data_IF_980296908092
#
_entry.id   IF_980296908092
#
_cell.length_a   1.000
_cell.length_b   1.000
_cell.length_c   1.000
_cell.angle_alpha   90.00
_cell.angle_beta   90.00
_cell.angle_gamma   90.00
#
_symmetry.space_group_name_H-M   'P 1'
#
loop_
_entity.id
_entity.type
_entity.pdbx_description
1 polymer ?
#
# COMPACT_ATOMS: atom_id res chain seq x y z
N UNK A 1 36.28 -2.70 -10.04
CA UNK A 1 34.85 -2.53 -9.48
C UNK A 1 35.05 -0.66 -9.00
N UNK A 2 34.57 -0.64 -9.60
CA UNK A 2 34.40 1.34 -9.48
C UNK A 2 33.27 1.58 -8.14
N UNK A 3 34.74 2.21 -7.36
CA UNK A 3 34.10 3.01 -6.32
C UNK A 3 33.45 4.12 -6.73
N UNK A 4 32.14 4.28 -6.70
CA UNK A 4 31.44 5.77 -6.50
C UNK A 4 31.55 6.65 -5.43
N UNK A 5 32.59 6.28 -4.24
CA UNK A 5 32.53 7.28 -3.00
C UNK A 5 33.55 7.53 -2.69
N UNK A 6 34.38 7.71 -4.28
CA UNK A 6 35.77 8.42 -4.38
C UNK A 6 35.70 9.84 -4.73
N UNK A 7 33.97 9.86 -4.99
CA UNK A 7 33.93 10.96 -5.98
C UNK A 7 33.91 12.41 -5.34
N UNK A 8 34.85 13.51 -5.08
CA UNK A 8 34.39 14.65 -4.33
C UNK A 8 33.22 15.36 -4.57
N UNK A 9 33.05 15.17 -6.11
CA UNK A 9 31.52 16.02 -6.04
C UNK A 9 30.52 15.27 -6.64
N UNK A 10 30.27 14.01 -6.14
CA UNK A 10 29.11 13.05 -6.27
C UNK A 10 28.18 12.79 -6.91
N UNK A 11 28.86 12.31 -8.08
CA UNK A 11 28.09 12.06 -9.19
C UNK A 11 28.29 12.72 -10.57
N UNK A 12 29.25 13.62 -10.96
CA UNK A 12 30.27 14.50 -12.26
C UNK A 12 30.26 13.60 -13.17
N UNK A 13 30.24 11.89 -13.33
CA UNK A 13 30.54 10.75 -13.56
C UNK A 13 29.31 10.26 -13.77
N UNK A 14 28.43 10.49 -13.47
CA UNK A 14 27.25 9.99 -13.88
C UNK A 14 26.26 10.15 -15.00
N UNK A 15 26.17 9.49 -16.05
CA UNK A 15 25.35 10.09 -16.96
C UNK A 15 23.55 10.06 -16.53
N UNK A 16 23.87 8.79 -16.11
CA UNK A 16 22.25 8.23 -16.34
C UNK A 16 21.60 8.55 -14.40
N UNK A 17 21.85 8.22 -13.44
CA UNK A 17 21.75 8.02 -12.21
C UNK A 17 22.90 8.76 -11.04
N UNK A 18 22.35 9.33 -10.08
CA UNK A 18 23.17 9.72 -9.31
C UNK A 18 22.61 9.08 -7.54
N UNK A 19 23.09 8.44 -6.52
CA UNK A 19 22.95 8.26 -5.34
C UNK A 19 23.95 8.44 -4.38
N UNK A 20 23.66 8.96 -3.07
CA UNK A 20 24.79 9.48 -2.36
C UNK A 20 24.75 8.01 -1.55
N UNK A 21 25.71 8.18 -0.73
CA UNK A 21 25.86 7.63 0.74
C UNK A 21 24.90 7.60 1.66
N UNK A 22 24.15 7.28 2.96
CA UNK A 22 23.75 7.63 3.44
C UNK A 22 23.34 6.41 4.66
N UNK A 23 22.98 7.18 5.89
CA UNK A 23 22.77 6.22 7.36
C UNK A 23 21.77 6.77 7.91
N UNK A 24 21.14 5.66 8.04
CA UNK A 24 20.12 6.11 9.45
C UNK A 24 19.60 5.18 10.72
N UNK A 25 19.79 5.50 11.54
CA UNK A 25 19.14 4.46 12.67
C UNK A 25 17.87 4.68 13.11
N UNK A 26 16.70 3.92 13.39
CA UNK A 26 15.55 3.93 14.16
C UNK A 26 15.74 3.16 14.98
N UNK A 27 14.35 3.11 15.88
CA UNK A 27 14.48 2.13 17.22
C UNK A 27 12.96 2.52 17.63
N UNK A 28 12.34 1.27 17.35
CA UNK A 28 11.26 1.11 18.36
C UNK A 28 10.77 0.11 19.24
N UNK A 29 10.12 0.55 20.09
CA UNK A 29 9.46 0.32 21.61
C UNK A 29 7.81 -0.57 21.75
N UNK A 30 7.64 -1.61 21.85
CA UNK A 30 6.57 -2.33 21.79
C UNK A 30 5.99 -2.83 22.86
N UNK A 31 4.89 -2.69 23.14
CA UNK A 31 4.72 -3.51 24.35
C UNK A 31 2.97 -4.29 23.53
N UNK A 32 2.66 -5.48 23.80
CA UNK A 32 1.38 -6.28 23.23
C UNK A 32 0.86 -6.61 24.69
N UNK A 33 -0.64 -7.33 24.76
CA UNK A 33 -1.95 -7.60 25.54
C UNK A 33 -2.92 -7.83 24.82
N UNK A 34 -2.80 -9.79 24.65
CA UNK A 34 -4.19 -10.64 24.49
C UNK A 34 -4.70 -11.05 25.11
N UNK A 35 -6.04 -11.28 25.56
CA UNK A 35 -6.94 -11.55 26.62
C UNK A 35 -7.93 -12.71 25.57
N UNK A 36 -7.61 -14.38 25.39
CA UNK A 36 -8.90 -15.32 25.29
C UNK A 36 -9.82 -15.38 26.21
N UNK A 37 -10.88 -15.06 26.20
CA UNK A 37 -12.25 -15.39 26.92
C UNK A 37 -13.14 -16.72 26.61
N UNK A 38 -13.22 -17.66 26.87
CA UNK A 38 -14.49 -18.48 26.64
C UNK A 38 -15.56 -17.60 27.18
N UNK A 39 -16.76 -17.95 26.20
CA UNK A 39 -17.83 -17.00 27.14
C UNK A 39 -19.18 -18.09 27.16
N UNK A 40 -19.47 -18.88 26.65
CA UNK A 40 -19.97 -20.25 26.66
C UNK A 40 -19.07 -21.43 26.09
N UNK A 41 -19.81 -22.36 26.81
CA UNK A 41 -18.57 -23.79 26.56
C UNK A 41 -20.19 -24.61 27.25
N UNK A 42 -21.35 -24.88 26.73
CA UNK A 42 -22.13 -26.03 26.90
C UNK A 42 -23.12 -26.57 25.92
N UNK A 43 -24.32 -27.25 25.91
CA UNK A 43 -23.90 -28.21 25.12
C UNK A 43 -25.28 -28.30 24.46
N UNK A 44 -25.89 -26.92 24.73
CA UNK A 44 -27.38 -26.06 23.94
C UNK A 44 -26.70 -25.29 23.28
N UNK A 45 -25.71 -24.08 23.44
CA UNK A 45 -25.10 -23.21 22.50
C UNK A 45 -23.95 -23.38 22.03
N UNK A 46 -23.57 -24.20 22.46
CA UNK A 46 -21.72 -24.72 21.75
C UNK A 46 -20.65 -24.28 22.41
N UNK A 47 -19.52 -23.95 21.87
CA UNK A 47 -18.49 -23.22 22.18
C UNK A 47 -18.55 -21.39 21.60
N UNK A 48 -17.94 -20.32 22.24
CA UNK A 48 -17.94 -19.09 22.42
C UNK A 48 -16.86 -18.87 22.45
N UNK A 49 -16.04 -18.01 22.23
CA UNK A 49 -14.97 -17.33 22.47
C UNK A 49 -14.46 -15.67 22.15
N UNK A 50 -14.59 -14.89 23.05
CA UNK A 50 -13.73 -13.76 22.33
C UNK A 50 -12.14 -13.78 22.71
N UNK A 51 -11.83 -12.49 21.68
CA UNK A 51 -10.41 -12.13 22.01
C UNK A 51 -10.74 -10.97 21.86
N UNK A 52 -9.80 -10.67 22.69
CA UNK A 52 -9.57 -8.96 22.69
C UNK A 52 -8.10 -9.03 22.66
N UNK A 53 -7.41 -7.84 21.80
CA UNK A 53 -5.97 -7.46 22.43
C UNK A 53 -5.53 -6.03 22.01
N UNK A 54 -4.64 -5.72 22.07
CA UNK A 54 -3.94 -4.56 21.78
C UNK A 54 -2.68 -4.37 21.21
N UNK A 55 -1.58 -3.61 20.48
CA UNK A 55 0.19 -3.45 20.96
C UNK A 55 -0.36 -2.00 20.60
N UNK A 56 0.51 -1.30 21.66
CA UNK A 56 0.88 -0.17 21.90
C UNK A 56 2.80 -0.09 20.73
N UNK A 57 3.19 0.82 20.02
CA UNK A 57 4.53 0.84 19.85
C UNK A 57 4.85 2.21 19.72
N UNK A 58 5.99 2.64 20.03
CA UNK A 58 6.98 3.92 20.16
C UNK A 58 7.59 3.98 19.61
N UNK A 59 7.93 4.86 17.64
CA UNK A 59 8.49 4.86 16.65
C UNK A 59 9.58 5.75 16.91
N UNK A 60 10.89 5.92 17.46
CA UNK A 60 11.66 6.96 17.47
C UNK A 60 11.42 8.10 16.28
N UNK A 61 11.23 9.27 16.54
CA UNK A 61 10.99 10.31 15.74
C UNK A 61 9.59 10.23 14.49
N UNK A 62 9.08 9.41 14.75
CA UNK A 62 7.41 9.01 14.22
C UNK A 62 6.28 9.60 14.44
N UNK A 63 6.09 8.65 16.38
CA UNK A 63 5.38 8.77 16.77
C UNK A 63 4.98 7.39 17.36
N UNK A 64 3.66 7.31 18.08
CA UNK A 64 3.31 6.29 18.53
C UNK A 64 2.25 5.64 17.68
N UNK A 65 1.63 4.13 17.70
CA UNK A 65 0.10 4.10 17.26
C UNK A 65 -0.14 2.88 18.68
N UNK A 66 -1.41 2.85 18.48
CA UNK A 66 -2.50 1.81 19.30
C UNK A 66 -3.03 1.14 18.46
N UNK A 67 -3.04 -0.38 18.37
CA UNK A 67 -3.69 -1.39 17.22
C UNK A 67 -4.50 -2.20 18.39
N UNK A 68 -5.32 -2.01 18.12
CA UNK A 68 -6.75 -2.71 18.89
C UNK A 68 -7.11 -4.38 18.02
N UNK A 69 -7.26 -5.32 18.34
CA UNK A 69 -7.96 -5.93 17.91
C UNK A 69 -9.22 -6.83 18.80
N UNK A 70 -9.95 -6.83 18.23
CA UNK A 70 -11.37 -8.08 18.84
C UNK A 70 -11.88 -8.75 17.65
N UNK A 71 -11.82 -10.19 18.04
CA UNK A 71 -12.23 -11.40 17.62
C UNK A 71 -13.57 -12.26 18.20
N UNK A 72 -14.47 -12.70 17.53
CA UNK A 72 -15.32 -13.77 17.90
C UNK A 72 -15.15 -15.14 17.22
N UNK A 73 -15.20 -16.00 17.91
CA UNK A 73 -15.78 -17.52 17.22
C UNK A 73 -16.57 -18.12 18.29
N UNK A 74 -17.62 -18.22 17.60
CA UNK A 74 -18.45 -19.53 17.97
C UNK A 74 -18.78 -20.29 16.61
N UNK A 75 -18.73 -21.15 17.89
CA UNK A 75 -18.81 -22.81 17.50
C UNK A 75 -20.70 -23.33 17.68
N UNK A 76 -21.59 -23.33 17.62
CA UNK A 76 -23.07 -23.59 17.82
C UNK A 76 -22.98 -25.12 18.16
N UNK A 77 -22.48 -25.99 17.04
CA UNK A 77 -22.57 -27.24 16.80
C UNK A 77 -21.08 -27.86 16.79
N UNK A 78 -20.70 -29.35 16.77
CA UNK A 78 -19.12 -29.65 16.18
C UNK A 78 -18.61 -29.13 14.92
N UNK A 79 -19.92 -29.38 14.01
CA UNK A 79 -19.56 -29.15 12.86
C UNK A 79 -19.46 -27.74 12.04
N UNK A 80 -20.15 -26.72 12.93
CA UNK A 80 -20.34 -25.54 12.06
C UNK A 80 -18.92 -24.73 13.54
N UNK A 81 -18.49 -23.72 12.78
CA UNK A 81 -17.91 -22.40 13.09
C UNK A 81 -17.85 -21.22 12.09
N UNK A 82 -18.52 -20.46 13.28
CA UNK A 82 -18.70 -18.74 12.50
C UNK A 82 -17.24 -18.08 13.16
N UNK A 83 -16.59 -17.11 12.50
CA UNK A 83 -15.54 -16.02 13.33
C UNK A 83 -15.60 -14.76 12.43
N UNK A 84 -15.75 -13.42 13.19
CA UNK A 84 -15.23 -12.41 13.17
C UNK A 84 -14.04 -11.67 13.41
N UNK A 85 -13.60 -10.78 13.03
CA UNK A 85 -12.96 -10.20 13.22
C UNK A 85 -12.69 -8.85 12.84
N UNK A 86 -12.07 -7.25 13.77
CA UNK A 86 -11.36 -6.80 13.17
C UNK A 86 -10.23 -6.23 14.05
N UNK A 87 -9.53 -5.56 13.51
CA UNK A 87 -8.34 -5.04 13.83
C UNK A 87 -7.91 -4.04 13.55
N UNK A 88 -7.16 -2.71 13.76
CA UNK A 88 -6.15 -1.94 12.93
C UNK A 88 -4.89 -2.33 13.16
N UNK A 89 -3.91 -1.84 12.16
CA UNK A 89 -2.76 -1.88 11.56
C UNK A 89 -2.25 -0.79 11.21
N UNK A 90 -1.28 -0.71 11.61
CA UNK A 90 0.07 0.97 11.23
C UNK A 90 1.30 0.05 10.67
N UNK A 91 1.70 1.12 9.99
CA UNK A 91 3.32 0.86 9.23
C UNK A 91 3.67 1.84 9.45
N UNK A 92 4.88 1.69 10.21
CA UNK A 92 6.12 3.03 10.29
C UNK A 92 6.82 3.64 8.59
N UNK A 93 6.75 4.72 8.48
CA UNK A 93 7.73 5.22 7.30
C UNK A 93 8.94 4.20 7.10
N UNK A 94 9.69 3.73 5.97
CA UNK A 94 10.77 2.97 6.02
C UNK A 94 12.18 4.15 5.78
N UNK A 95 13.05 4.45 6.44
CA UNK A 95 14.64 4.95 6.18
C UNK A 95 14.54 5.63 5.16
N UNK A 96 14.67 4.57 4.44
CA UNK A 96 14.71 4.85 2.88
C UNK A 96 13.89 6.35 2.29
N UNK A 97 12.27 5.74 2.58
CA UNK A 97 11.39 6.77 2.93
C UNK A 97 11.80 8.02 3.20
N UNK A 98 12.02 7.78 4.31
CA UNK A 98 12.33 9.52 5.05
C UNK A 98 13.91 9.99 4.83
N UNK A 99 14.76 9.16 4.91
CA UNK A 99 16.28 9.91 5.11
C UNK A 99 17.27 9.85 3.40
N UNK A 100 16.48 9.22 2.54
CA UNK A 100 16.88 9.04 1.11
C UNK A 100 17.46 10.35 0.95
N UNK A 101 19.00 10.44 0.43
CA UNK A 101 19.64 11.50 0.01
C UNK A 101 19.05 12.42 -1.07
N UNK A 102 19.42 13.39 -1.80
CA UNK A 102 18.67 14.55 -2.96
C UNK A 102 19.36 13.33 -3.99
N UNK A 103 19.00 12.57 -5.13
CA UNK A 103 19.26 12.47 -5.92
C UNK A 103 18.79 12.10 -7.03
N UNK A 104 19.63 12.19 -8.48
CA UNK A 104 18.80 12.20 -9.52
C UNK A 104 19.13 10.96 -10.78
N UNK A 105 17.95 11.25 -11.47
CA UNK A 105 18.34 10.65 -12.73
C UNK A 105 17.38 10.72 -13.88
N UNK A 106 17.59 10.23 -14.96
CA UNK A 106 16.92 10.71 -16.83
C UNK A 106 15.65 9.67 -16.78
N UNK A 107 14.38 10.56 -16.37
CA UNK A 107 13.33 9.95 -17.19
C UNK A 107 12.41 10.50 -18.12
N UNK A 108 11.67 9.52 -18.80
CA UNK A 108 11.13 10.28 -20.26
C UNK A 108 9.88 11.12 -19.24
N UNK A 109 9.57 12.10 -20.16
CA UNK A 109 8.33 12.61 -19.52
C UNK A 109 7.89 13.47 -20.97
N UNK A 110 6.53 13.79 -20.98
CA UNK A 110 6.03 14.49 -21.93
C UNK A 110 5.71 15.71 -21.30
N UNK A 111 5.32 16.86 -22.35
CA UNK A 111 5.07 18.16 -21.40
C UNK A 111 3.94 18.57 -22.53
N UNK A 112 2.51 18.21 -21.96
CA UNK A 112 1.21 18.20 -22.84
C UNK A 112 0.97 19.75 -22.08
N UNK A 113 1.39 20.62 -21.32
CA UNK A 113 0.93 22.04 -21.36
C UNK A 113 1.78 23.13 -22.33
N UNK A 114 2.66 22.52 -22.73
CA UNK A 114 2.97 23.20 -24.23
C UNK A 114 3.55 22.14 -25.45
N UNK A 115 1.99 21.47 -25.50
CA UNK A 115 1.81 20.70 -26.61
C UNK A 115 2.80 19.57 -27.23
N UNK A 116 4.43 19.53 -26.28
CA UNK A 116 5.03 18.57 -26.35
C UNK A 116 4.83 17.09 -25.80
N UNK A 117 4.23 16.32 -26.63
CA UNK A 117 3.73 14.93 -26.52
C UNK A 117 5.03 13.74 -27.09
N UNK A 118 5.99 14.65 -27.42
CA UNK A 118 7.29 13.41 -27.81
C UNK A 118 7.83 13.28 -26.16
N UNK A 119 7.98 12.08 -25.78
CA UNK A 119 8.06 11.78 -24.55
C UNK A 119 9.99 12.29 -24.57
N UNK A 120 10.39 13.54 -23.73
CA UNK A 120 11.65 13.55 -23.71
C UNK A 120 12.22 13.37 -22.33
N UNK A 121 13.62 12.91 -22.14
CA UNK A 121 14.53 12.58 -21.47
C UNK A 121 14.37 13.76 -20.60
N UNK A 122 14.34 13.94 -19.10
CA UNK A 122 14.17 15.05 -17.97
C UNK A 122 15.07 14.80 -17.02
N UNK A 123 15.61 15.81 -16.55
CA UNK A 123 15.92 15.42 -14.79
C UNK A 123 15.08 14.84 -14.06
N UNK A 124 14.88 14.09 -13.52
CA UNK A 124 14.31 13.78 -12.21
C UNK A 124 14.98 13.83 -11.02
N UNK A 125 14.41 14.72 -10.20
CA UNK A 125 15.14 14.15 -8.50
C UNK A 125 14.55 14.14 -7.60
N UNK A 126 15.03 13.16 -6.51
CA UNK A 126 14.19 12.79 -5.83
C UNK A 126 14.89 12.91 -3.96
N UNK A 127 14.13 12.58 -3.21
CA UNK A 127 15.03 12.35 -1.79
C UNK A 127 13.54 12.25 -0.77
N UNK A 128 14.34 11.48 0.26
CA UNK A 128 13.41 10.81 1.46
C UNK A 128 12.41 12.06 2.14
N UNK A 129 11.53 12.23 2.54
CA UNK A 129 10.47 12.71 3.41
C UNK A 129 10.57 13.01 4.65
N UNK A 130 11.49 13.08 5.72
CA UNK A 130 10.99 13.36 6.84
C UNK A 130 9.62 13.73 7.28
N UNK A 131 8.94 14.27 7.53
CA UNK A 131 7.62 14.58 7.29
C UNK A 131 6.54 13.58 6.83
N UNK A 132 6.65 12.38 6.48
CA UNK A 132 6.12 11.41 6.29
C UNK A 132 5.49 11.04 7.65
N UNK A 133 3.62 10.46 7.28
CA UNK A 133 3.19 9.73 9.00
C UNK A 133 3.09 8.64 7.93
N UNK A 134 2.60 8.00 9.30
CA UNK A 134 2.52 6.85 8.77
C UNK A 134 1.44 6.13 8.34
N UNK A 135 1.15 5.04 7.25
CA UNK A 135 0.62 4.30 6.52
C UNK A 135 -0.84 3.78 7.96
N UNK A 136 -1.94 3.54 7.68
CA UNK A 136 -2.88 3.08 8.79
C UNK A 136 -3.71 1.91 7.82
N UNK A 137 -4.27 1.16 8.59
CA UNK A 137 -4.93 0.22 8.20
C UNK A 137 -6.12 -0.37 8.96
N UNK A 138 -7.83 -0.58 8.46
CA UNK A 138 -8.20 -1.23 9.31
C UNK A 138 -8.49 -2.69 8.46
N UNK A 139 -8.75 -3.76 9.17
CA UNK A 139 -9.03 -4.93 8.79
C UNK A 139 -9.83 -5.49 9.20
N UNK A 140 -11.11 -6.02 8.85
CA UNK A 140 -12.16 -6.75 8.60
C UNK A 140 -12.23 -8.11 8.47
N UNK A 141 -12.77 -9.53 9.13
CA UNK A 141 -12.78 -10.42 8.77
C UNK A 141 -14.25 -11.07 8.95
N UNK A 142 -14.60 -11.96 7.96
CA UNK A 142 -15.95 -12.30 8.84
C UNK A 142 -15.90 -13.75 7.41
N UNK A 143 -16.03 -15.36 8.48
CA UNK A 143 -16.35 -16.38 7.68
C UNK A 143 -16.78 -17.22 8.58
N UNK A 144 -17.40 -18.48 7.87
CA UNK A 144 -17.69 -19.70 8.39
C UNK A 144 -16.84 -20.77 8.15
N UNK A 145 -16.73 -22.06 8.62
CA UNK A 145 -16.21 -22.96 8.22
C UNK A 145 -17.24 -24.27 8.60
N UNK A 146 -16.92 -25.17 8.04
CA UNK A 146 -18.32 -26.31 8.47
C UNK A 146 -17.13 -27.79 8.52
N UNK A 147 -17.56 -28.44 9.03
CA UNK A 147 -16.62 -29.98 8.93
C UNK A 147 -17.58 -31.32 9.11
N UNK A 148 -17.79 -31.87 8.25
CA UNK A 148 -19.26 -32.79 8.21
C UNK A 148 -18.15 -34.22 8.03
N UNK A 149 -17.25 -34.71 9.87
CA UNK A 149 -17.41 -36.25 9.47
C UNK A 149 -18.33 -37.16 9.16
N UNK A 150 -18.26 -38.35 8.91
CA UNK A 150 -18.62 -39.43 7.68
C UNK A 150 -19.90 -38.58 7.52
N UNK A 151 -19.75 -37.48 6.36
CA UNK A 151 -21.06 -36.86 5.46
C UNK A 151 -21.40 -38.06 4.54
N UNK A 152 -20.67 -38.90 4.56
CA UNK A 152 -21.08 -40.02 3.38
C UNK A 152 -20.32 -41.38 4.79
N UNK A 153 -20.75 -42.96 4.04
CA UNK A 153 -19.99 -44.29 4.94
C UNK A 153 -18.49 -43.81 4.28
N UNK A 154 -17.66 -44.11 5.42
CA UNK A 154 -16.12 -43.37 5.16
C UNK A 154 -15.72 -42.36 4.38
N UNK A 155 -16.63 -41.29 4.64
CA UNK A 155 -15.97 -40.06 3.73
C UNK A 155 -16.21 -38.64 4.55
N UNK A 156 -15.10 -37.84 4.92
CA UNK A 156 -15.98 -36.18 5.24
C UNK A 156 -15.26 -35.26 4.53
N UNK A 157 -16.87 -34.32 4.64
CA UNK A 157 -16.36 -33.40 4.01
C UNK A 157 -16.53 -31.80 4.38
N UNK A 158 -15.33 -30.87 4.35
CA UNK A 158 -14.88 -29.78 5.37
C UNK A 158 -15.18 -28.91 3.86
N UNK A 159 -15.61 -27.42 3.88
CA UNK A 159 -15.96 -26.51 3.33
C UNK A 159 -15.92 -25.06 4.22
N UNK A 160 -15.20 -24.13 3.78
CA UNK A 160 -15.51 -22.78 4.46
C UNK A 160 -15.36 -21.74 3.60
N UNK A 161 -16.02 -20.70 3.64
CA UNK A 161 -16.18 -18.91 3.20
C UNK A 161 -15.37 -18.25 4.15
N UNK A 162 -14.78 -17.08 3.89
CA UNK A 162 -13.72 -15.99 4.78
C UNK A 162 -14.18 -14.75 3.48
N UNK A 163 -14.74 -14.01 3.92
CA UNK A 163 -14.64 -12.58 3.95
C UNK A 163 -13.40 -11.74 4.10
N UNK A 164 -12.89 -10.98 3.39
CA UNK A 164 -12.35 -10.00 4.50
C UNK A 164 -11.73 -8.56 3.82
N UNK A 165 -12.18 -7.47 4.44
CA UNK A 165 -11.94 -6.10 3.86
C UNK A 165 -10.70 -5.54 4.56
N UNK A 166 -9.67 -5.11 3.74
CA UNK A 166 -8.44 -4.03 3.83
C UNK A 166 -8.70 -3.19 3.71
N UNK A 167 -8.79 -1.67 4.46
CA UNK A 167 -9.02 -0.16 4.04
C UNK A 167 -8.20 0.21 4.64
N UNK A 168 -6.72 0.49 3.72
CA UNK A 168 -6.14 1.48 3.68
C UNK A 168 -5.77 2.95 3.76
N UNK A 169 -5.46 3.63 4.71
CA UNK A 169 -5.47 4.85 4.49
C UNK A 169 -3.56 5.82 4.86
N UNK A 170 -3.68 7.15 4.46
CA UNK A 170 -2.43 7.76 4.09
C UNK A 170 -0.68 6.88 4.06
N UNK A 171 -1.57 6.20 2.73
CA UNK A 171 -0.22 5.14 1.98
C UNK A 171 0.89 6.06 1.44
N UNK A 172 1.85 5.58 2.07
CA UNK A 172 2.73 6.37 1.25
C UNK A 172 3.16 5.64 0.08
N UNK A 173 3.32 7.13 -1.09
CA UNK A 173 3.81 6.82 -2.54
C UNK A 173 4.37 7.54 -3.08
N UNK A 174 5.77 7.28 -3.71
CA UNK A 174 6.26 7.71 -4.76
C UNK A 174 5.55 8.54 -5.45
N UNK A 175 5.62 10.10 -5.60
CA UNK A 175 4.95 10.57 -6.90
C UNK A 175 5.91 10.99 -8.27
N UNK A 176 6.50 9.83 -9.05
CA UNK A 176 7.26 10.61 -9.59
C UNK A 176 6.99 11.19 -10.61
N UNK A 177 8.44 11.66 -11.38
CA UNK A 177 8.43 12.89 -12.52
C UNK A 177 6.89 12.99 -13.32
N UNK A 178 6.85 12.00 -14.51
CA UNK A 178 5.64 11.83 -15.32
C UNK A 178 4.26 12.27 -14.52
N UNK A 179 4.54 11.59 -13.33
CA UNK A 179 3.28 11.65 -12.42
C UNK A 179 2.93 13.52 -12.12
N UNK A 180 3.90 14.05 -11.47
CA UNK A 180 4.01 15.49 -11.19
C UNK A 180 3.28 15.96 -12.00
N UNK A 181 3.70 15.86 -13.57
CA UNK A 181 3.73 16.42 -14.82
C UNK A 181 2.23 16.46 -15.04
N UNK A 182 1.81 15.21 -14.48
CA UNK A 182 0.21 14.40 -15.18
C UNK A 182 -0.64 15.25 -13.93
N UNK A 183 -0.53 15.30 -13.11
CA UNK A 183 -0.99 15.58 -12.06
C UNK A 183 -1.48 17.26 -12.04
N UNK A 184 0.13 18.17 -12.90
CA UNK A 184 -0.41 19.35 -12.77
C UNK A 184 -1.30 19.85 -14.26
N UNK A 185 -0.96 18.76 -14.96
CA UNK A 185 -1.84 18.96 -16.10
C UNK A 185 -3.10 18.82 -15.74
N UNK A 186 -4.02 18.13 -15.40
CA UNK A 186 -4.82 17.71 -14.87
C UNK A 186 -5.57 18.68 -14.35
N UNK A 187 -4.86 19.38 -12.98
CA UNK A 187 -5.62 20.41 -12.46
C UNK A 187 -5.59 22.17 -13.50
N UNK A 188 -4.80 22.07 -14.40
CA UNK A 188 -5.19 23.16 -15.54
C UNK A 188 -6.22 22.44 -16.37
N UNK A 189 -6.27 21.62 -16.77
CA UNK A 189 -7.64 20.86 -17.80
C UNK A 189 -9.17 21.66 -16.58
N UNK A 190 -8.72 20.86 -15.23
CA UNK A 190 -9.69 21.67 -14.14
C UNK A 190 -9.96 22.86 -14.25
N UNK A 191 -9.05 23.89 -14.41
CA UNK A 191 -9.36 25.55 -14.45
C UNK A 191 -9.35 26.08 -16.18
N UNK A 192 -8.89 25.04 -17.10
CA UNK A 192 -9.25 25.68 -18.19
C UNK A 192 -10.03 24.28 -19.32
N UNK A 193 -11.32 24.09 -18.34
CA UNK A 193 -11.83 23.17 -19.76
C UNK A 193 -12.17 23.07 -20.88
N UNK A 194 -12.30 24.31 -21.55
CA UNK A 194 -12.08 24.36 -23.34
C UNK A 194 -10.43 23.67 -23.60
N UNK A 195 -9.80 23.50 -23.17
CA UNK A 195 -8.83 22.84 -23.49
C UNK A 195 -8.40 21.38 -23.26
N UNK A 196 -7.94 20.75 -24.07
CA UNK A 196 -7.46 19.09 -24.22
C UNK A 196 -5.88 19.03 -24.03
N UNK A 197 -6.11 17.83 -24.40
CA UNK A 197 -4.39 17.16 -24.14
C UNK A 197 -3.87 17.51 -25.44
N UNK A 198 -4.73 18.24 -26.65
CA UNK A 198 -4.22 18.47 -28.17
C UNK A 198 -4.51 19.87 -28.19
N UNK A 199 -5.31 20.85 -27.60
CA UNK A 199 -5.51 21.74 -27.49
C UNK A 199 -5.10 22.70 -26.74
N UNK A 200 -4.06 22.80 -26.28
CA UNK A 200 -3.84 23.89 -24.79
C UNK A 200 -3.04 24.99 -25.44
N UNK A 201 -3.69 26.42 -25.34
CA UNK A 201 -3.73 27.56 -25.69
C UNK A 201 -2.19 28.11 -24.88
N UNK A 202 -1.62 29.28 -25.47
CA UNK A 202 0.04 29.09 -25.29
C UNK A 202 -0.11 29.95 -24.19
N UNK A 203 -1.17 31.43 -24.11
CA UNK A 203 -1.34 32.33 -23.24
C UNK A 203 -2.18 31.69 -21.89
N UNK A 204 -2.77 30.76 -21.95
CA UNK A 204 -3.41 30.03 -21.00
C UNK A 204 -2.11 29.16 -20.16
N UNK A 205 -1.62 28.39 -20.40
CA UNK A 205 -0.48 28.17 -20.48
C UNK A 205 0.44 28.71 -19.33
N UNK A 206 1.11 30.15 -20.12
CA UNK A 206 1.96 31.14 -19.40
C UNK A 206 1.01 31.57 -18.17
N UNK A 207 -0.38 31.55 -18.70
CA UNK A 207 -0.95 32.11 -16.88
C UNK A 207 -1.15 31.56 -16.34
N UNK A 208 -1.07 29.58 -16.35
CA UNK A 208 -1.12 28.72 -15.82
C UNK A 208 0.05 28.62 -14.75
N UNK A 209 1.69 28.76 -15.66
CA UNK A 209 2.63 28.88 -14.82
C UNK A 209 2.55 29.77 -13.89
N UNK A 210 2.37 31.35 -13.63
CA UNK A 210 2.48 32.44 -13.45
C UNK A 210 1.40 32.42 -12.20
N UNK A 211 0.86 31.67 -11.79
CA UNK A 211 -0.14 31.60 -10.89
C UNK A 211 -0.29 30.04 -10.19
N UNK A 212 -0.18 29.14 -10.60
CA UNK A 212 -0.86 27.85 -10.29
C UNK A 212 -0.05 26.47 -10.59
N UNK A 213 1.07 26.49 -10.80
CA UNK A 213 1.61 25.45 -11.85
C UNK A 213 2.62 24.57 -10.36
N UNK A 214 2.64 23.53 -10.37
CA UNK A 214 3.51 22.82 -9.30
C UNK A 214 4.73 23.09 -9.43
N UNK A 215 5.61 23.31 -8.11
CA UNK A 215 6.21 24.08 -8.32
C UNK A 215 7.04 22.94 -8.55
N UNK A 216 7.35 21.79 -8.04
CA UNK A 216 8.33 20.67 -8.38
C UNK A 216 8.37 20.69 -9.77
N UNK A 217 7.76 21.50 -11.20
CA UNK A 217 8.14 21.01 -12.05
C UNK A 217 9.10 22.65 -12.75
N UNK A 218 10.39 22.35 -12.56
CA UNK A 218 11.66 23.37 -12.64
C UNK A 218 11.72 23.68 -14.44
N UNK A 219 11.20 24.90 -14.60
CA UNK A 219 10.81 25.19 -16.34
C UNK A 219 11.99 26.27 -16.57
N UNK A 220 12.45 25.96 -17.67
CA UNK A 220 13.35 27.00 -18.52
C UNK A 220 12.56 28.89 -18.69
N UNK A 221 13.51 29.53 -18.89
CA UNK A 221 12.51 30.79 -19.01
C UNK A 221 11.90 31.13 -20.46
N UNK A 222 11.54 31.97 -20.55
CA UNK A 222 10.55 32.58 -21.81
C UNK A 222 11.97 32.32 -22.93
N UNK A 223 10.96 31.88 -24.38
CA UNK A 223 10.23 31.62 -24.93
C UNK A 223 9.96 29.98 -24.35
N UNK A 224 10.70 29.05 -24.21
CA UNK A 224 10.42 27.49 -24.64
C UNK A 224 9.71 26.90 -23.31
N UNK A 225 9.97 27.79 -21.71
CA UNK A 225 9.20 27.06 -21.27
C UNK A 225 9.54 25.45 -20.56
N UNK A 226 10.41 25.07 -21.49
CA UNK A 226 10.67 23.62 -21.02
C UNK A 226 10.73 22.83 -20.05
N UNK A 227 10.46 21.51 -20.06
CA UNK A 227 10.78 21.48 -18.17
C UNK A 227 12.42 20.45 -18.14
N UNK A 228 13.21 21.72 -17.19
CA UNK A 228 14.55 21.28 -17.39
C UNK A 228 14.48 19.97 -15.62
N UNK A 229 13.88 20.22 -15.23
CA UNK A 229 13.84 19.35 -13.68
C UNK A 229 12.45 19.36 -13.10
N UNK A 230 12.34 17.58 -13.17
CA UNK A 230 10.78 17.17 -11.81
C UNK A 230 11.42 16.76 -11.24
N UNK A 231 11.17 17.26 -9.43
CA UNK A 231 11.13 17.00 -8.36
C UNK A 231 10.03 15.76 -8.10
N UNK A 232 10.79 14.80 -7.77
CA UNK A 232 9.28 13.31 -7.32
C UNK A 232 9.57 13.61 -5.87
N UNK A 233 8.59 13.45 -5.02
CA UNK A 233 8.79 13.03 -3.78
C UNK A 233 7.67 12.15 -3.20
N UNK A 234 8.24 11.53 -1.44
CA UNK A 234 7.31 10.78 -0.98
C UNK A 234 6.17 11.58 -0.58
N UNK A 235 4.78 11.07 -0.41
CA UNK A 235 3.92 11.48 0.32
C UNK A 235 2.51 10.65 0.49
N UNK A 236 2.09 10.78 1.69
CA UNK A 236 0.79 10.18 2.43
C UNK A 236 -0.19 10.74 1.47
N UNK A 237 -1.06 9.69 0.34
CA UNK A 237 -2.12 10.93 -0.19
C UNK A 237 -2.72 9.81 -0.86
N UNK A 238 -2.51 8.28 -0.51
CA UNK A 238 -2.97 7.27 -1.18
C UNK A 238 -4.46 6.22 -0.30
N UNK A 239 -5.53 6.36 -0.66
CA UNK A 239 -6.76 5.27 0.04
C UNK A 239 -6.83 4.58 -0.82
N UNK A 240 -6.47 3.45 -0.44
CA UNK A 240 -6.91 1.97 -0.91
C UNK A 240 -7.76 0.95 0.00
N UNK A 241 -8.59 0.47 -0.75
CA UNK A 241 -9.54 -0.75 -0.59
C UNK A 241 -9.06 -1.89 -0.80
N UNK A 242 -8.75 -2.96 -0.06
CA UNK A 242 -9.09 -4.18 -0.91
C UNK A 242 -9.92 -5.07 -0.45
N UNK A 243 -10.83 -5.90 -0.92
CA UNK A 243 -12.09 -7.01 -0.73
C UNK A 243 -11.38 -7.97 -1.26
N UNK A 244 -11.79 -8.86 -0.78
CA UNK A 244 -11.04 -10.71 -1.02
C UNK A 244 -12.31 -11.62 -0.49
N UNK A 245 -12.88 -12.82 -1.38
CA UNK A 245 -13.41 -13.59 -0.73
C UNK A 245 -12.88 -15.20 -1.31
N UNK A 246 -12.27 -15.85 0.01
CA UNK A 246 -11.88 -16.79 -0.52
C UNK A 246 -12.92 -18.39 0.10
N UNK A 247 -12.49 -19.13 -0.85
CA UNK A 247 -13.15 -19.73 -0.76
C UNK A 247 -12.56 -21.47 -0.92
N UNK A 248 -12.93 -22.73 -0.03
CA UNK A 248 -12.45 -23.94 0.05
C UNK A 248 -13.12 -24.60 -0.15
N UNK A 249 -12.94 -26.21 -0.45
CA UNK A 249 -13.72 -27.21 0.09
C UNK A 249 -12.52 -28.69 -0.41
N UNK A 250 -12.78 -29.21 0.96
CA UNK A 250 -12.03 -30.83 0.91
C UNK A 250 -12.58 -31.95 1.65
N UNK A 251 -12.75 -32.80 0.21
CA UNK A 251 -13.04 -34.52 0.46
C UNK A 251 -12.39 -35.37 0.28
N UNK A 252 -12.60 -35.82 1.76
CA UNK A 252 -11.73 -37.31 2.39
C UNK A 252 -12.41 -38.55 2.27
N UNK A 253 -12.11 -39.05 1.40
CA UNK A 253 -12.57 -40.38 1.02
C UNK A 253 -11.62 -41.60 1.88
N UNK A 254 -12.02 -42.32 3.20
CA UNK A 254 -11.78 -43.53 3.93
C UNK A 254 -11.42 -44.76 2.75
N UNK A 255 -10.39 -45.72 2.90
CA UNK A 255 -11.03 -46.31 2.38
C UNK A 255 -9.89 -48.20 3.11
N UNK A 256 -10.83 -49.36 3.01
CA UNK A 256 -10.04 -50.18 4.08
C UNK A 256 -8.89 -50.64 3.59
N UNK A 257 -8.75 -50.48 2.70
CA UNK A 257 -7.14 -51.14 2.09
C UNK A 257 -6.33 -49.98 1.35
N UNK A 258 -6.31 -49.00 1.15
CA UNK A 258 -5.70 -47.77 0.32
C UNK A 258 -5.16 -47.03 1.88
N UNK A 259 -6.05 -46.75 2.69
CA UNK A 259 -6.28 -45.28 3.42
C UNK A 259 -6.87 -44.56 3.27
N UNK A 260 -6.53 -43.33 2.95
CA UNK A 260 -7.11 -41.90 2.59
C UNK A 260 -7.01 -41.05 1.58
N UNK A 261 -7.98 -41.06 1.06
CA UNK A 261 -7.56 -39.97 -0.60
C UNK A 261 -8.36 -38.58 -0.27
N UNK A 262 -7.60 -37.28 -0.42
CA UNK A 262 -8.32 -35.77 -0.23
C UNK A 262 -8.18 -35.72 -1.50
N UNK A 263 -9.72 -34.59 -1.70
CA UNK A 263 -9.04 -33.99 -3.04
C UNK A 263 -9.82 -32.48 -2.20
N UNK A 264 -8.86 -31.64 -2.77
CA UNK A 264 -9.63 -30.11 -2.28
C UNK A 264 -9.46 -28.83 -3.40
N UNK A 265 -10.30 -27.98 -3.54
CA UNK A 265 -10.10 -27.03 -4.09
C UNK A 265 -10.14 -25.78 -3.51
N UNK A 266 -9.27 -24.84 -3.77
CA UNK A 266 -9.21 -23.24 -3.22
C UNK A 266 -9.47 -22.26 -4.43
N UNK A 267 -10.28 -21.10 -4.12
CA UNK A 267 -10.52 -20.61 -4.90
C UNK A 267 -10.55 -18.96 -3.85
N UNK A 268 -9.50 -17.74 -4.73
CA UNK A 268 -9.57 -16.03 -4.07
C UNK A 268 -10.31 -15.40 -5.42
N UNK A 269 -11.63 -14.64 -4.85
CA UNK A 269 -11.71 -13.42 -5.90
C UNK A 269 -11.64 -12.04 -5.44
#
# INVERSE_FOLDING_TARGET
>A
IWDARSDENQCNNWYDACSLDYGATDSVQSAFLEIAMPLVDDDQFGYAELQIAGRYSSYAGIGSSYDPKIAVRWQPQDWLALRASFSTAFIAPSMAQRFTPKSSFLQSTNDLLFNDREATYRTNVFQGNPDLEPEQAEITNVGFSVALADFCDNCDLNFGVDYSNFFFEDRITLLRGPRVVDADFSKFLEAYPQADSTNVSRDDAVAWLNCCADPNIVRGGAPSYTIVQVNAYYLNAQVMEHTAIDVYADYTWHTDDYGSIRVGIEATH
#
